data_IF_054835780657
#
_entry.id   IF_054835780657
#
_cell.length_a   1.000
_cell.length_b   1.000
_cell.length_c   1.000
_cell.angle_alpha   90.00
_cell.angle_beta   90.00
_cell.angle_gamma   90.00
#
_symmetry.space_group_name_H-M   'P 1'
#
loop_
_entity.id
_entity.type
_entity.pdbx_description
1 polymer ?
#
# COMPACT_ATOMS: atom_id res chain seq x y z
N UNK A 1 10.46 -3.92 -21.45
CA UNK A 1 9.67 -3.52 -20.63
C UNK A 1 9.82 -4.11 -19.48
N UNK A 2 10.02 -3.63 -18.06
CA UNK A 2 10.60 -4.50 -16.60
C UNK A 2 9.17 -5.09 -16.26
N UNK A 3 9.84 -5.94 -15.98
CA UNK A 3 8.98 -7.25 -14.74
C UNK A 3 8.70 -6.89 -13.51
N UNK A 4 7.75 -7.56 -13.09
CA UNK A 4 7.23 -7.03 -11.28
C UNK A 4 8.48 -7.36 -10.29
N UNK A 5 9.49 -8.32 -10.46
CA UNK A 5 10.64 -8.93 -10.19
C UNK A 5 11.68 -7.81 -10.13
N UNK A 6 12.08 -7.43 -11.28
CA UNK A 6 12.90 -6.30 -11.56
C UNK A 6 12.52 -4.80 -11.00
N UNK A 7 11.13 -4.35 -11.09
CA UNK A 7 10.64 -3.48 -10.26
C UNK A 7 11.14 -3.45 -8.98
N UNK A 8 10.55 -4.90 -8.18
CA UNK A 8 10.98 -5.45 -6.57
C UNK A 8 12.30 -5.41 -6.16
N UNK A 9 13.15 -5.58 -7.41
CA UNK A 9 14.62 -5.34 -6.85
C UNK A 9 15.36 -4.25 -6.86
N UNK A 10 14.68 -3.55 -7.95
CA UNK A 10 15.37 -1.84 -8.31
C UNK A 10 14.82 -0.96 -6.84
N UNK A 11 13.71 -1.71 -6.17
CA UNK A 11 13.37 -0.84 -4.93
C UNK A 11 14.00 -1.27 -3.66
N UNK A 12 14.23 -2.81 -3.70
CA UNK A 12 14.99 -3.38 -2.67
C UNK A 12 16.42 -2.70 -2.51
N UNK A 13 16.79 -2.64 -3.83
CA UNK A 13 18.32 -1.67 -4.19
C UNK A 13 18.44 -0.78 -3.20
N UNK A 14 17.35 0.49 -3.63
CA UNK A 14 17.20 1.70 -2.86
C UNK A 14 17.16 1.92 -1.63
N UNK A 15 16.34 0.27 -1.04
CA UNK A 15 16.31 0.40 0.47
C UNK A 15 17.43 0.22 1.26
N UNK A 16 18.44 -0.99 0.48
CA UNK A 16 19.48 -1.16 0.97
C UNK A 16 20.54 -0.20 0.87
N UNK A 17 20.54 0.75 -0.28
CA UNK A 17 21.26 2.07 0.17
C UNK A 17 20.79 3.24 1.04
N UNK A 18 19.23 3.27 1.29
CA UNK A 18 19.42 4.18 2.66
C UNK A 18 19.70 3.33 3.88
N UNK A 19 19.66 1.89 4.81
CA UNK A 19 19.96 0.96 5.25
C UNK A 19 21.35 1.52 5.57
N UNK A 20 22.49 2.05 4.88
CA UNK A 20 23.95 2.46 4.92
C UNK A 20 23.81 3.53 5.60
N UNK A 21 22.90 4.92 5.52
CA UNK A 21 22.89 6.39 6.04
C UNK A 21 22.07 6.23 7.18
N UNK A 22 20.76 5.41 7.35
CA UNK A 22 19.77 5.56 8.44
C UNK A 22 19.61 3.93 8.83
N UNK A 23 19.04 4.36 10.04
CA UNK A 23 18.93 2.82 10.88
C UNK A 23 17.40 2.85 10.26
N UNK A 24 17.20 1.25 10.06
CA UNK A 24 16.19 0.71 9.53
C UNK A 24 14.60 1.25 10.20
N UNK A 25 14.53 1.14 11.52
CA UNK A 25 13.33 2.08 12.35
C UNK A 25 13.30 3.31 12.04
N UNK A 26 14.04 4.64 11.43
CA UNK A 26 13.98 5.80 10.71
C UNK A 26 13.21 5.46 9.70
N UNK A 27 13.00 4.25 9.15
CA UNK A 27 12.57 4.37 7.52
C UNK A 27 11.24 4.26 7.59
N UNK A 28 10.24 5.10 6.63
CA UNK A 28 8.85 4.98 6.47
C UNK A 28 8.51 4.48 4.61
N UNK A 29 7.92 3.38 5.27
CA UNK A 29 7.71 3.30 2.99
C UNK A 29 6.19 3.42 3.18
N UNK A 30 6.02 4.37 1.83
CA UNK A 30 5.21 4.70 1.61
C UNK A 30 4.59 4.31 0.62
N UNK A 31 3.49 3.76 0.01
CA UNK A 31 2.61 3.18 -1.27
C UNK A 31 1.13 3.72 -1.42
N UNK A 32 1.26 4.47 -2.64
CA UNK A 32 0.00 4.61 -2.95
C UNK A 32 -0.71 3.83 -4.21
N UNK A 33 -1.81 3.05 -4.25
CA UNK A 33 -2.45 2.74 -5.31
C UNK A 33 -1.81 1.69 -6.00
N UNK A 34 -1.62 1.57 -6.93
CA UNK A 34 -0.34 0.44 -7.81
C UNK A 34 0.81 0.53 -7.16
N UNK A 35 1.76 1.49 -6.58
CA UNK A 35 2.92 1.48 -5.60
C UNK A 35 2.53 0.84 -4.33
N UNK A 36 0.96 0.39 -3.66
CA UNK A 36 0.57 0.09 -2.41
C UNK A 36 1.31 -1.64 -2.22
N UNK A 37 1.18 -2.41 -3.22
CA UNK A 37 1.55 -3.37 -3.48
C UNK A 37 3.56 -3.59 -3.44
N UNK A 38 4.32 -2.76 -3.91
CA UNK A 38 5.23 -2.83 -4.22
C UNK A 38 5.20 -2.62 -2.54
N UNK A 39 5.28 -1.09 -2.06
CA UNK A 39 5.15 -1.12 -0.69
C UNK A 39 5.09 -1.97 0.34
N UNK A 40 4.51 -2.88 -0.07
CA UNK A 40 3.67 -4.00 1.21
C UNK A 40 4.78 -4.98 0.55
N UNK A 41 5.77 -5.21 -0.48
CA UNK A 41 6.57 -5.95 -0.59
C UNK A 41 7.76 -5.89 -0.25
N UNK A 42 7.85 -4.66 0.21
CA UNK A 42 9.62 -4.09 0.61
C UNK A 42 9.19 -4.02 1.96
N UNK A 43 7.94 -3.82 2.75
CA UNK A 43 7.86 -4.06 3.89
C UNK A 43 7.76 -5.19 4.67
N UNK A 44 7.48 -6.51 3.72
CA UNK A 44 7.40 -7.58 4.31
C UNK A 44 8.81 -8.37 4.43
N UNK A 45 9.83 -8.04 3.03
CA UNK A 45 11.03 -8.03 3.19
C UNK A 45 11.96 -7.55 4.26
N UNK A 46 11.22 -6.51 4.80
CA UNK A 46 12.42 -5.28 5.87
C UNK A 46 11.75 -4.99 6.94
N UNK A 47 12.08 -4.56 7.94
CA UNK A 47 11.87 -4.36 8.85
C UNK A 47 11.52 -2.26 9.09
N UNK A 48 11.11 -1.59 8.25
CA UNK A 48 10.77 -0.39 8.15
C UNK A 48 10.21 0.12 9.38
N UNK A 49 10.03 1.55 10.05
CA UNK A 49 9.66 2.04 10.97
C UNK A 49 7.77 1.32 11.34
N UNK A 50 7.58 2.25 9.83
CA UNK A 50 6.27 2.01 9.16
C UNK A 50 5.93 1.78 8.04
N UNK A 51 4.55 1.13 7.78
CA UNK A 51 4.57 1.05 6.58
C UNK A 51 3.11 1.70 6.22
N UNK A 52 3.18 2.99 5.34
CA UNK A 52 1.74 3.84 4.60
C UNK A 52 1.11 3.27 3.51
N UNK A 53 -0.16 3.44 3.35
CA UNK A 53 -0.79 2.67 2.41
C UNK A 53 -2.09 3.79 2.23
N UNK A 54 -1.68 4.45 0.56
CA UNK A 54 -2.28 5.50 0.52
C UNK A 54 -3.62 4.71 -0.83
N UNK A 55 -4.80 4.51 -0.49
CA UNK A 55 -6.48 3.67 -1.29
C UNK A 55 -5.04 2.66 -1.71
N UNK A 56 -4.61 1.73 -1.03
CA UNK A 56 -4.41 0.13 -1.52
C UNK A 56 -5.87 -0.66 -1.76
N UNK A 57 -5.10 -1.60 -2.58
CA UNK A 57 -6.25 -2.75 -3.17
C UNK A 57 -5.73 -4.20 -2.17
N UNK A 58 -6.34 -4.48 -2.04
CA UNK A 58 -6.47 -6.47 -1.93
C UNK A 58 -5.84 -7.10 -2.67
N UNK A 59 -5.92 -7.25 -3.79
CA UNK A 59 -5.30 -7.46 -4.67
C UNK A 59 -5.54 -7.03 -6.32
N UNK A 60 -4.97 -6.45 -7.05
CA UNK A 60 -4.30 -5.98 -8.39
C UNK A 60 -4.93 -6.55 -9.27
N UNK A 61 -5.17 -8.24 -9.08
CA UNK A 61 -5.93 -8.68 -10.02
C UNK A 61 -7.55 -8.23 -10.20
N UNK A 62 -8.31 -8.34 -8.66
CA UNK A 62 -9.40 -7.79 -8.79
C UNK A 62 -9.88 -6.54 -8.81
N UNK A 63 -8.86 -5.55 -8.99
CA UNK A 63 -9.52 -4.34 -9.27
C UNK A 63 -8.62 -4.22 -10.96
N UNK A 64 -8.48 -5.27 -11.66
CA UNK A 64 -8.12 -5.12 -13.04
C UNK A 64 -9.51 -6.07 -13.71
N UNK A 65 -9.79 -7.25 -12.76
CA UNK A 65 -10.79 -7.47 -13.00
C UNK A 65 -12.38 -7.40 -13.30
N UNK A 66 -12.66 -6.45 -12.20
CA UNK A 66 -13.96 -5.17 -12.01
C UNK A 66 -13.91 -4.54 -13.43
N UNK A 67 -12.66 -3.66 -13.75
CA UNK A 67 -12.55 -2.99 -15.09
C UNK A 67 -12.97 -3.93 -16.49
N UNK A 68 -12.07 -5.01 -16.36
CA UNK A 68 -12.22 -6.05 -17.68
C UNK A 68 -12.33 -7.56 -17.02
N UNK A 69 -14.16 -7.28 -17.05
CA UNK A 69 -14.73 -8.66 -16.31
C UNK A 69 -14.40 -9.81 -17.71
N UNK A 70 -14.08 -9.63 -18.90
CA UNK A 70 -14.45 -10.33 -20.00
C UNK A 70 -13.38 -10.61 -20.51
N UNK A 71 -11.77 -10.39 -20.02
CA UNK A 71 -10.22 -10.54 -20.24
C UNK A 71 -10.11 -11.88 -19.34
N UNK A 72 -9.21 -12.87 -20.04
CA UNK A 72 -8.00 -13.68 -19.13
C UNK A 72 -7.34 -13.30 -18.17
N UNK A 73 -7.75 -12.14 -17.55
CA UNK A 73 -6.76 -11.44 -16.23
C UNK A 73 -5.94 -12.20 -15.72
N UNK A 74 -5.68 -13.95 -15.68
CA UNK A 74 -4.89 -14.45 -14.99
C UNK A 74 -4.07 -14.63 -15.54
N UNK A 75 -4.05 -14.80 -16.83
CA UNK A 75 -2.87 -15.36 -18.33
C UNK A 75 -2.37 -14.11 -18.66
N UNK A 76 -3.19 -12.51 -18.91
CA UNK A 76 -2.85 -11.50 -19.49
C UNK A 76 -1.80 -10.04 -18.12
N UNK A 77 -2.02 -10.92 -16.85
CA UNK A 77 -1.79 -9.38 -16.12
C UNK A 77 -0.48 -9.72 -15.71
N UNK A 78 0.74 -8.53 -15.93
CA UNK A 78 2.31 -9.12 -15.62
C UNK A 78 2.45 -8.70 -14.62
N UNK A 79 1.69 -7.98 -13.51
CA UNK A 79 1.89 -8.26 -12.15
C UNK A 79 0.90 -8.26 -11.16
N UNK A 80 1.15 -9.28 -10.26
CA UNK A 80 0.18 -9.89 -9.53
C UNK A 80 -0.29 -9.41 -8.03
N UNK A 81 0.96 -8.61 -8.26
CA UNK A 81 0.92 -7.45 -6.70
C UNK A 81 0.12 -8.13 -5.58
N UNK A 82 0.10 -9.10 -4.93
CA UNK A 82 -0.50 -10.10 -3.77
C UNK A 82 -0.30 -9.24 -2.60
N UNK A 83 -0.97 -8.12 -2.54
CA UNK A 83 -1.06 -7.21 -1.01
C UNK A 83 -1.13 -7.58 0.06
N UNK A 84 -2.60 -8.57 -0.07
CA UNK A 84 -3.35 -9.47 0.74
C UNK A 84 -2.39 -10.96 1.23
N UNK A 85 -1.62 -11.05 0.38
CA UNK A 85 -0.26 -12.12 0.51
C UNK A 85 0.63 -11.45 1.94
N UNK A 86 1.24 -10.49 0.92
CA UNK A 86 2.31 -9.91 2.05
C UNK A 86 2.34 -8.69 2.64
N UNK A 87 1.19 -8.44 3.34
CA UNK A 87 0.63 -7.72 4.44
C UNK A 87 0.74 -8.98 5.55
N UNK A 88 0.45 -10.23 5.79
CA UNK A 88 0.76 -10.75 6.56
C UNK A 88 1.91 -11.43 6.93
N UNK A 89 3.03 -10.78 6.56
CA UNK A 89 4.20 -11.03 6.39
C UNK A 89 4.94 -9.96 7.24
N UNK A 90 4.32 -8.58 7.50
CA UNK A 90 4.89 -7.10 7.33
C UNK A 90 5.25 -7.05 8.87
N UNK A 91 5.86 -6.86 9.51
CA UNK A 91 6.44 -7.01 11.19
C UNK A 91 5.80 -5.53 11.34
N UNK A 92 6.26 -4.25 10.85
CA UNK A 92 5.61 -2.63 11.57
C UNK A 92 4.63 -2.75 11.34
N UNK A 93 3.84 -1.41 12.20
CA UNK A 93 2.84 -1.24 12.13
C UNK A 93 2.19 -0.16 10.88
N UNK A 94 1.22 -0.71 10.25
CA UNK A 94 0.37 -0.52 9.07
C UNK A 94 -0.53 0.52 8.81
N UNK A 95 -0.50 1.77 8.31
CA UNK A 95 -1.28 2.70 8.28
C UNK A 95 -1.72 2.54 7.09
N UNK A 96 -3.69 2.54 6.64
CA UNK A 96 -4.49 2.76 5.97
C UNK A 96 -4.73 3.68 5.88
N UNK A 97 -4.84 4.65 4.38
CA UNK A 97 -5.25 5.79 4.34
C UNK A 97 -6.48 5.44 3.17
N UNK A 98 -7.42 5.69 3.24
CA UNK A 98 -8.87 5.40 2.03
C UNK A 98 -9.44 6.73 2.34
N UNK A 99 -10.20 7.08 0.71
CA UNK A 99 -11.53 8.06 0.78
C UNK A 99 -12.52 6.62 0.55
N UNK A 100 -13.67 7.06 1.59
CA UNK A 100 -14.71 6.30 1.30
C UNK A 100 -15.57 6.65 -0.29
N UNK A 101 -15.46 7.48 -1.02
CA UNK A 101 -15.99 7.50 -2.32
C UNK A 101 -15.17 7.18 -3.22
N UNK A 102 -13.94 6.74 -2.87
CA UNK A 102 -13.08 6.06 -4.06
C UNK A 102 -13.74 5.12 -5.27
N UNK A 103 -13.89 5.22 -6.23
CA UNK A 103 -14.44 4.58 -7.11
C UNK A 103 -13.63 3.63 -8.13
N UNK A 104 -12.66 4.10 -7.66
CA UNK A 104 -11.66 3.45 -8.81
C UNK A 104 -11.26 1.75 -7.51
N UNK A 105 -10.70 2.10 -6.98
CA UNK A 105 -10.23 1.24 -5.89
C UNK A 105 -11.51 1.12 -4.68
N UNK A 106 -12.36 0.30 -4.76
CA UNK A 106 -13.07 0.47 -3.21
C UNK A 106 -12.78 0.71 -1.98
N UNK A 107 -13.21 1.31 -0.96
CA UNK A 107 -12.98 1.31 0.31
C UNK A 107 -12.96 -0.43 0.89
N UNK A 108 -13.23 -0.90 0.30
CA UNK A 108 -13.58 -2.39 0.92
C UNK A 108 -12.57 -3.16 0.87
N UNK A 109 -11.44 -2.89 0.04
CA UNK A 109 -10.05 -3.40 -0.24
C UNK A 109 -9.19 -3.27 0.89
N UNK A 110 -9.11 -1.77 1.15
CA UNK A 110 -8.32 -1.94 2.35
C UNK A 110 -8.89 -2.43 3.97
N UNK A 111 -10.44 -2.40 3.67
CA UNK A 111 -11.39 -2.79 5.16
C UNK A 111 -10.89 -4.60 5.23
N UNK A 112 -11.15 -5.22 3.59
CA UNK A 112 -10.31 -6.41 3.81
C UNK A 112 -9.26 -6.37 4.32
N UNK A 113 -8.06 -5.18 3.85
CA UNK A 113 -6.83 -5.87 4.15
C UNK A 113 -6.68 -5.66 6.12
N UNK A 114 -7.24 -4.45 6.55
CA UNK A 114 -7.28 -4.25 7.61
C UNK A 114 -8.02 -5.40 8.75
N UNK A 115 -8.64 -6.15 7.86
CA UNK A 115 -9.22 -7.46 8.39
C UNK A 115 -8.58 -8.52 9.22
N UNK A 116 -7.33 -8.60 8.18
CA UNK A 116 -6.27 -9.34 8.03
C UNK A 116 -5.52 -9.20 9.77
N UNK A 117 -5.40 -8.15 10.07
CA UNK A 117 -4.80 -7.88 11.36
C UNK A 117 -5.36 -6.53 11.53
N UNK A 118 -6.30 -6.46 12.25
CA UNK A 118 -6.93 -4.70 13.04
C UNK A 118 -6.20 -4.40 14.17
N UNK A 119 -4.94 -5.16 14.85
CA UNK A 119 -4.51 -5.12 16.11
C UNK A 119 -3.17 -4.04 15.36
N UNK A 120 -2.43 -4.46 14.07
CA UNK A 120 -1.46 -3.82 13.46
C UNK A 120 -1.36 -3.02 12.08
N UNK A 121 -3.00 -3.15 11.62
CA UNK A 121 -3.30 -2.18 11.21
C UNK A 121 -3.90 -1.18 11.45
N UNK A 122 -4.24 0.07 11.38
CA UNK A 122 -4.83 1.24 11.56
C UNK A 122 -5.55 1.63 10.03
N UNK A 123 -6.96 1.79 9.92
CA UNK A 123 -7.58 2.45 9.12
C UNK A 123 -7.97 3.37 9.23
N UNK A 124 -7.61 4.57 8.23
CA UNK A 124 -8.16 5.82 8.75
C UNK A 124 -8.73 5.99 6.86
N UNK A 125 -9.98 6.19 8.07
CA UNK A 125 -11.24 6.58 6.53
C UNK A 125 -11.53 7.90 6.52
N UNK A 126 -11.03 8.31 4.86
CA UNK A 126 -11.67 10.12 4.77
C UNK A 126 -12.92 10.00 3.92
N UNK A 127 -13.67 10.68 4.54
CA UNK A 127 -15.15 10.72 4.28
C UNK A 127 -15.37 11.41 3.38
N UNK A 128 -16.14 10.85 2.06
CA UNK A 128 -15.99 12.07 1.12
C UNK A 128 -14.61 11.93 -0.04
N UNK A 129 -13.85 11.69 0.12
CA UNK A 129 -12.29 11.56 -0.55
C UNK A 129 -12.76 10.44 -1.32
N UNK A 130 -12.57 10.99 -2.63
CA UNK A 130 -12.04 10.07 -3.50
C UNK A 130 -10.69 9.40 -4.05
N UNK A 131 -10.29 8.48 -4.96
CA UNK A 131 -9.36 8.16 -5.52
C UNK A 131 -7.64 9.45 -5.19
N UNK A 132 -8.02 10.93 -5.99
CA UNK A 132 -6.92 11.39 -6.43
C UNK A 132 -6.93 12.87 -5.37
N UNK A 133 -7.84 12.80 -4.19
CA UNK A 133 -8.32 13.93 -3.82
C UNK A 133 -8.01 13.92 -2.30
N UNK A 134 -7.13 12.84 -1.61
CA UNK A 134 -7.31 12.87 -0.25
C UNK A 134 -6.64 13.96 0.44
N UNK A 135 -5.34 14.48 -0.63
CA UNK A 135 -4.47 15.84 0.11
C UNK A 135 -5.77 16.91 -0.27
N UNK A 136 -6.86 16.86 -0.46
CA UNK A 136 -7.71 18.20 0.17
C UNK A 136 -8.12 18.30 0.97
N UNK A 137 -7.98 17.05 2.15
CA UNK A 137 -8.83 16.68 3.50
C UNK A 137 -8.02 16.92 4.92
N UNK A 138 -8.59 17.87 5.95
CA UNK A 138 -7.81 18.14 7.11
C UNK A 138 -7.60 16.53 7.94
N UNK A 139 -8.45 15.50 7.87
CA UNK A 139 -8.10 14.42 8.41
C UNK A 139 -6.75 13.48 7.56
N UNK A 140 -6.66 14.10 6.38
CA UNK A 140 -5.30 13.37 5.65
C UNK A 140 -4.03 14.17 6.03
N UNK A 141 -4.08 15.63 6.07
CA UNK A 141 -2.98 16.52 6.97
C UNK A 141 -2.59 16.03 8.35
N UNK A 142 -3.55 15.54 9.17
CA UNK A 142 -3.08 15.69 10.33
C UNK A 142 -2.79 14.24 10.61
N UNK A 143 -3.59 12.87 9.94
CA UNK A 143 -3.13 11.82 10.12
C UNK A 143 -1.10 11.73 9.65
N UNK A 144 -1.02 12.81 8.69
CA UNK A 144 0.47 13.18 7.80
C UNK A 144 1.16 13.77 8.95
N UNK A 145 0.80 14.54 10.03
CA UNK A 145 1.60 15.39 10.47
C UNK A 145 2.13 14.43 12.43
N UNK A 146 0.68 13.95 12.47
CA UNK A 146 0.78 13.11 13.43
C UNK A 146 1.99 12.11 13.57
N UNK A 147 2.10 11.13 12.22
CA UNK A 147 3.05 10.02 12.01
C UNK A 147 4.32 11.08 11.58
N UNK A 148 4.79 12.26 11.40
CA UNK A 148 6.06 12.62 11.18
C UNK A 148 6.27 13.54 12.29
N UNK A 149 5.37 14.00 13.50
CA UNK A 149 6.01 14.32 14.66
C UNK A 149 7.02 13.66 15.42
N UNK A 150 8.26 13.97 14.93
CA UNK A 150 9.38 12.79 15.96
C UNK A 150 10.62 14.22 15.94
#
# INVERSE_FOLDING_TARGET
KRSETEMLGDMQFVYDRLKEKYAEDHLIVYGRSMGSGFATKLACDNSPRYLILDAPYYSFRKVVERFLPILPVRVVLRFHLRTDKWITGVRCHTYIIHGTRDWLIPIRHSENLHKINPHKITLIRIHGGGHNNLPGFDEYHNFVRDILKY
#
